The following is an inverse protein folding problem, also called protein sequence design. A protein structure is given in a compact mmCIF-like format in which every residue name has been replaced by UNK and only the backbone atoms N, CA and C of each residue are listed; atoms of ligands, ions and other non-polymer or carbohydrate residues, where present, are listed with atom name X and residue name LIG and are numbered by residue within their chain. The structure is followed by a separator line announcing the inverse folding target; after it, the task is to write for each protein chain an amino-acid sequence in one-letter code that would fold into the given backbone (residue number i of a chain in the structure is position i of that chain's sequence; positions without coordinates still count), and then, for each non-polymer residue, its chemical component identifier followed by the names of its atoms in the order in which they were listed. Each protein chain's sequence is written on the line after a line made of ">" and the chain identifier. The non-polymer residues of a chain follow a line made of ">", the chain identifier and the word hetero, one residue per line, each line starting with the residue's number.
data_IF_596114421703
#
_entry.id   IF_596114421703
#
_cell.length_a   1.000
_cell.length_b   1.000
_cell.length_c   1.000
_cell.angle_alpha   90.00
_cell.angle_beta   90.00
_cell.angle_gamma   90.00
#
_symmetry.space_group_name_H-M   'P 1'
#
loop_
_entity.id
_entity.type
_entity.pdbx_description
1 polymer ?
#
# COMPACT_ATOMS: atom_id res chain seq x y z
N UNK A 1 -5.67 -31.34 23.18
CA UNK A 1 -5.34 -30.91 22.11
C UNK A 1 -4.17 -30.28 22.11
N UNK A 2 -2.85 -30.32 21.65
CA UNK A 2 -1.75 -28.86 21.81
C UNK A 2 -1.60 -28.41 20.44
N UNK A 3 -2.10 -27.45 19.63
CA UNK A 3 -2.38 -26.24 18.86
C UNK A 3 -0.80 -26.22 18.46
N UNK A 4 -0.24 -26.90 17.32
CA UNK A 4 0.95 -26.82 17.10
C UNK A 4 0.81 -25.14 16.15
N UNK A 5 1.17 -24.34 16.97
CA UNK A 5 1.33 -22.71 16.08
C UNK A 5 2.89 -23.27 15.06
N UNK A 6 1.96 -23.10 13.72
CA UNK A 6 2.85 -23.04 12.68
C UNK A 6 3.96 -21.90 12.90
N UNK A 7 5.33 -22.23 13.24
CA UNK A 7 6.69 -22.02 13.38
C UNK A 7 6.60 -21.39 12.06
N UNK A 8 6.54 -21.62 10.79
CA UNK A 8 7.28 -20.77 9.81
C UNK A 8 6.24 -19.28 9.62
N UNK A 9 4.82 -19.72 10.33
CA UNK A 9 3.58 -18.52 10.29
C UNK A 9 4.36 -17.69 11.26
N UNK A 10 4.80 -17.97 12.46
CA UNK A 10 5.46 -16.86 13.34
C UNK A 10 6.39 -16.03 13.14
N UNK A 11 7.35 -16.76 12.26
CA UNK A 11 8.36 -16.14 11.68
C UNK A 11 7.90 -15.05 10.64
N UNK A 12 7.32 -15.54 9.93
CA UNK A 12 6.86 -14.59 9.00
C UNK A 12 6.13 -12.77 9.87
N UNK A 13 5.24 -13.46 10.78
CA UNK A 13 4.68 -11.69 11.61
C UNK A 13 5.50 -11.52 12.24
N UNK A 14 6.72 -12.08 13.11
CA UNK A 14 7.49 -11.62 13.53
C UNK A 14 8.94 -10.52 12.53
N UNK A 15 8.98 -11.00 11.18
CA UNK A 15 9.50 -10.38 9.98
C UNK A 15 8.96 -8.70 9.98
N UNK A 16 7.60 -8.99 10.04
CA UNK A 16 6.65 -7.67 9.88
C UNK A 16 6.84 -7.19 10.94
N UNK A 17 6.51 -6.99 11.95
CA UNK A 17 6.37 -6.20 13.25
C UNK A 17 8.06 -6.12 13.51
N UNK A 18 9.05 -7.02 13.53
CA UNK A 18 10.54 -5.92 13.48
C UNK A 18 10.62 -4.84 12.05
N UNK A 19 9.97 -5.12 11.02
CA UNK A 19 10.12 -3.89 10.13
C UNK A 19 9.14 -2.27 9.99
N UNK A 20 8.30 -2.63 11.20
CA UNK A 20 7.65 -1.96 11.44
C UNK A 20 7.99 -0.92 12.60
N UNK A 21 8.17 -2.08 13.56
CA UNK A 21 9.66 -1.27 14.85
C UNK A 21 9.98 -0.66 14.73
N UNK A 22 11.26 -1.09 13.11
CA UNK A 22 12.22 -0.18 12.49
C UNK A 22 11.89 0.71 12.05
N UNK A 23 10.48 1.34 11.17
CA UNK A 23 10.36 2.14 10.52
C UNK A 23 9.71 2.97 11.62
N UNK A 24 9.14 2.81 12.35
CA UNK A 24 8.92 3.85 14.02
C UNK A 24 10.02 4.26 14.25
N UNK A 25 10.68 3.55 14.96
CA UNK A 25 12.12 4.08 15.42
C UNK A 25 13.11 4.94 14.44
N UNK A 26 13.45 4.84 13.38
CA UNK A 26 13.67 5.66 12.42
C UNK A 26 12.94 7.26 12.56
N UNK A 27 11.69 6.63 12.42
CA UNK A 27 10.86 7.67 12.39
C UNK A 27 11.08 8.97 13.32
N UNK A 28 11.06 8.48 14.40
CA UNK A 28 10.73 8.91 16.11
C UNK A 28 12.43 9.40 16.44
N UNK A 29 13.40 8.81 15.44
CA UNK A 29 14.76 9.20 15.60
C UNK A 29 15.16 10.14 15.22
N UNK A 30 14.64 10.33 13.64
CA UNK A 30 15.19 11.34 12.60
C UNK A 30 14.23 12.67 13.21
N UNK A 31 13.09 12.92 13.69
CA UNK A 31 11.69 13.63 13.92
C UNK A 31 12.34 14.19 15.04
N UNK A 32 12.78 13.43 16.17
CA UNK A 32 12.90 13.66 17.30
C UNK A 32 14.33 14.48 17.41
N UNK A 33 15.05 13.98 16.98
CA UNK A 33 16.71 14.26 16.65
C UNK A 33 17.32 15.39 15.48
N UNK A 34 16.86 15.18 14.54
CA UNK A 34 17.12 16.55 13.23
C UNK A 34 16.18 17.29 13.39
N UNK A 35 15.03 17.28 13.44
CA UNK A 35 13.98 18.63 13.42
C UNK A 35 13.48 18.85 14.22
N UNK A 36 14.26 18.60 15.77
CA UNK A 36 13.75 18.75 17.15
C UNK A 36 11.88 18.61 17.26
N UNK A 37 11.79 17.61 17.12
CA UNK A 37 9.55 17.89 17.29
C UNK A 37 8.93 17.07 17.92
N UNK A 38 8.19 17.69 19.00
CA UNK A 38 7.83 16.79 20.37
C UNK A 38 7.24 15.46 20.15
N UNK A 39 7.60 14.38 20.66
CA UNK A 39 7.00 13.32 20.96
C UNK A 39 5.45 12.79 20.18
N UNK A 40 4.78 13.86 20.17
CA UNK A 40 3.41 14.06 19.08
C UNK A 40 3.29 14.45 17.94
N UNK A 41 4.21 15.20 17.64
CA UNK A 41 4.69 15.20 16.18
C UNK A 41 5.29 14.70 15.59
N UNK A 42 6.12 13.85 16.30
CA UNK A 42 6.76 13.01 15.31
C UNK A 42 5.66 11.40 15.44
N UNK A 43 5.17 11.38 16.26
CA UNK A 43 3.81 9.97 16.20
C UNK A 43 2.89 10.72 15.18
N UNK A 44 2.01 11.98 15.06
CA UNK A 44 1.30 12.20 13.98
C UNK A 44 2.00 11.86 12.61
N UNK A 45 3.10 12.40 12.71
CA UNK A 45 3.88 12.34 11.29
C UNK A 45 4.06 10.49 10.43
N UNK A 46 4.52 9.81 11.46
CA UNK A 46 4.00 8.61 11.48
C UNK A 46 3.04 7.85 11.05
N UNK A 47 1.85 8.37 11.51
CA UNK A 47 0.53 7.48 11.16
C UNK A 47 0.03 8.03 9.93
N UNK A 48 0.09 9.69 9.91
CA UNK A 48 0.07 10.02 8.87
C UNK A 48 0.75 9.80 7.39
N UNK A 49 1.91 10.20 7.21
CA UNK A 49 2.59 9.97 6.05
C UNK A 49 3.01 8.44 6.20
N UNK A 50 3.91 7.83 6.81
CA UNK A 50 4.06 6.80 7.22
C UNK A 50 3.25 5.61 6.61
N UNK A 51 2.78 6.06 7.92
CA UNK A 51 1.35 4.50 7.91
C UNK A 51 0.11 4.62 7.21
N UNK A 52 -0.43 5.90 7.04
CA UNK A 52 -1.59 6.08 6.23
C UNK A 52 -1.11 6.55 4.60
N UNK A 53 -0.27 7.23 4.37
CA UNK A 53 0.42 7.74 2.95
C UNK A 53 1.07 6.63 2.36
N UNK A 54 2.28 6.21 2.69
CA UNK A 54 2.70 5.04 2.17
C UNK A 54 2.44 4.12 2.78
N UNK A 55 1.90 3.52 3.31
CA UNK A 55 1.69 2.13 3.85
C UNK A 55 0.28 1.38 3.23
N UNK A 56 -0.57 1.94 3.92
CA UNK A 56 -1.87 1.91 3.28
C UNK A 56 -2.41 2.77 2.03
N UNK A 57 -1.72 3.71 1.60
CA UNK A 57 -2.05 4.83 0.52
C UNK A 57 -1.53 3.65 -0.95
N UNK A 58 -0.23 2.82 -0.69
CA UNK A 58 -0.28 2.48 -1.80
C UNK A 58 -0.86 1.07 -1.66
N UNK A 59 -2.15 0.85 -2.57
CA UNK A 59 -2.10 -0.51 -2.95
C UNK A 59 -1.46 -1.47 -3.50
N UNK A 60 -0.40 -1.61 -3.88
CA UNK A 60 0.48 -2.36 -4.31
C UNK A 60 1.31 -3.09 -3.08
N UNK A 61 1.61 -1.95 -2.40
CA UNK A 61 2.47 -2.43 -1.29
C UNK A 61 1.40 -3.65 -0.26
N UNK A 62 0.60 -2.71 0.24
CA UNK A 62 -0.82 -3.59 0.70
C UNK A 62 -1.35 -5.14 0.31
N UNK A 63 -1.23 -5.15 -1.08
CA UNK A 63 -2.07 -6.61 -1.69
C UNK A 63 -0.37 -7.26 -1.60
N UNK A 64 0.78 -6.89 -1.79
CA UNK A 64 1.82 -7.42 -1.41
C UNK A 64 2.28 -7.95 -0.32
N UNK A 65 1.69 -6.98 0.95
CA UNK A 65 1.69 -8.08 2.20
C UNK A 65 0.73 -8.40 2.43
N UNK A 66 -0.83 -8.44 2.07
CA UNK A 66 -1.52 -9.66 2.29
C UNK A 66 -1.40 -10.71 1.52
N UNK A 67 -0.67 -11.10 0.51
CA UNK A 67 -0.22 -12.04 -0.09
C UNK A 67 0.99 -12.81 1.00
N UNK A 68 1.82 -12.23 0.98
CA UNK A 68 3.16 -12.46 1.58
C UNK A 68 2.75 -13.11 2.86
N UNK A 69 1.73 -12.46 3.74
CA UNK A 69 0.72 -12.86 5.04
C UNK A 69 0.13 -14.35 4.80
N UNK A 70 -1.04 -14.41 3.60
CA UNK A 70 -1.70 -15.56 3.30
C UNK A 70 -0.39 -16.33 2.89
N UNK A 71 0.44 -16.68 2.42
CA UNK A 71 1.43 -17.70 2.13
C UNK A 71 2.23 -18.52 2.91
N UNK A 72 2.24 -17.10 3.83
CA UNK A 72 3.12 -17.30 5.27
C UNK A 72 1.87 -18.43 5.84
N UNK A 73 1.03 -17.92 6.08
CA UNK A 73 -0.24 -18.48 7.04
C UNK A 73 -0.66 -20.26 6.50
N UNK A 74 -0.85 -20.07 5.34
CA UNK A 74 -0.48 -20.89 4.65
C UNK A 74 0.22 -22.22 4.34
N UNK A 75 1.76 -21.84 5.45
CA UNK A 75 2.57 -22.75 5.65
C UNK A 75 3.55 -23.15 4.72
N UNK A 76 3.48 -21.71 3.44
CA UNK A 76 4.21 -22.22 2.16
C UNK A 76 5.96 -22.04 2.47
N UNK A 77 6.87 -22.03 1.69
CA UNK A 77 8.09 -21.41 2.03
C UNK A 77 8.56 -20.13 1.94
N UNK A 78 9.22 -19.50 2.63
CA UNK A 78 9.37 -18.54 2.37
C UNK A 78 9.68 -17.96 1.22
N UNK A 79 10.67 -18.32 0.41
CA UNK A 79 11.61 -18.25 -1.01
C UNK A 79 9.68 -18.00 -1.98
N UNK A 80 8.66 -18.92 -1.62
CA UNK A 80 7.70 -19.40 -1.95
C UNK A 80 6.19 -18.06 -2.28
N UNK A 81 6.39 -17.74 -0.65
CA UNK A 81 5.74 -16.51 -0.43
C UNK A 81 6.42 -15.26 -0.70
N UNK A 82 7.52 -15.00 -0.62
CA UNK A 82 8.44 -13.57 -1.20
C UNK A 82 8.06 -14.14 -3.13
N UNK A 83 8.08 -14.70 -3.53
CA UNK A 83 7.95 -14.88 -4.97
C UNK A 83 6.39 -14.63 -5.22
N UNK A 84 5.35 -15.15 -4.12
CA UNK A 84 4.02 -14.76 -4.81
C UNK A 84 3.40 -13.44 -4.24
N UNK A 85 4.23 -12.85 -3.03
CA UNK A 85 4.09 -11.18 -3.08
C UNK A 85 4.77 -10.37 -4.21
N UNK A 86 6.08 -10.87 -4.62
CA UNK A 86 6.20 -10.47 -5.69
C UNK A 86 5.45 -9.87 -7.05
N UNK A 87 5.17 -11.07 -7.37
CA UNK A 87 4.04 -11.79 -8.71
C UNK A 87 2.55 -10.71 -8.28
N UNK A 88 1.80 -10.63 -7.00
CA UNK A 88 0.62 -9.75 -6.85
C UNK A 88 0.95 -8.65 -7.20
N UNK A 89 2.20 -8.01 -6.41
CA UNK A 89 2.66 -6.56 -6.63
C UNK A 89 2.83 -6.20 -8.49
N UNK A 90 3.78 -6.93 -9.11
CA UNK A 90 3.54 -6.66 -10.38
C UNK A 90 2.52 -6.90 -11.15
N UNK A 91 1.39 -8.18 -10.61
CA UNK A 91 0.02 -7.63 -10.97
C UNK A 91 -0.81 -6.70 -11.03
N UNK A 92 -0.93 -5.77 -9.81
CA UNK A 92 -1.21 -4.12 -9.11
C UNK A 92 -0.17 -3.74 -10.06
N UNK A 93 0.93 -3.74 -10.42
CA UNK A 93 1.25 -2.47 -11.33
C UNK A 93 0.84 -2.35 -12.89
N UNK A 94 0.53 -3.68 -13.03
CA UNK A 94 0.14 -3.68 -14.52
C UNK A 94 -1.22 -3.46 -14.67
N UNK A 95 -2.17 -3.61 -13.41
CA UNK A 95 -3.65 -2.84 -13.54
C UNK A 95 -3.30 -1.35 -13.59
N UNK A 96 -2.38 -0.78 -12.38
CA UNK A 96 -2.43 0.18 -12.75
C UNK A 96 -2.32 0.96 -14.01
N UNK A 97 -1.21 0.49 -14.62
CA UNK A 97 -0.67 0.93 -16.09
C UNK A 97 -2.03 0.97 -17.03
N UNK A 98 -2.32 -0.23 -17.41
CA UNK A 98 -3.88 -0.75 -18.34
C UNK A 98 -4.44 0.14 -17.74
N UNK A 99 -5.14 0.72 -16.15
CA UNK A 99 -5.81 1.67 -15.64
C UNK A 99 -5.52 3.06 -16.58
N UNK A 100 -3.94 3.54 -16.24
CA UNK A 100 -4.10 5.08 -16.65
C UNK A 100 -3.67 5.16 -17.97
N UNK A 101 -3.43 4.31 -18.83
CA UNK A 101 -3.66 4.07 -20.00
C UNK A 101 -5.05 4.41 -20.70
N UNK A 102 -6.36 3.48 -20.31
CA UNK A 102 -7.42 3.99 -20.42
C UNK A 102 -8.32 4.97 -20.13
N UNK A 103 -7.79 5.84 -19.22
CA UNK A 103 -8.51 6.69 -18.45
C UNK A 103 -7.60 7.87 -19.38
N UNK A 104 -6.27 8.17 -19.76
CA UNK A 104 -5.33 8.61 -20.98
C UNK A 104 -6.05 8.99 -22.08
N UNK A 105 -6.93 7.41 -22.29
CA UNK A 105 -7.36 7.79 -24.12
C UNK A 105 -8.93 8.29 -23.55
N UNK A 106 -9.47 7.98 -22.53
CA UNK A 106 -11.16 8.19 -22.15
C UNK A 106 -11.40 9.72 -21.92
N UNK A 107 -10.37 10.54 -21.07
CA UNK A 107 -10.68 12.03 -21.10
C UNK A 107 -10.37 12.76 -21.88
N UNK A 108 -10.16 13.19 -23.12
CA UNK A 108 -10.05 13.80 -24.16
C UNK A 108 -11.68 13.46 -24.96
N UNK A 109 -11.97 12.36 -25.17
CA UNK A 109 -13.16 12.24 -25.36
C UNK A 109 -14.26 12.61 -24.88
N UNK A 110 -14.53 12.43 -23.23
CA UNK A 110 -14.79 12.56 -22.33
C UNK A 110 -14.96 14.48 -22.45
N UNK A 111 -14.27 15.01 -22.64
CA UNK A 111 -14.09 16.65 -22.62
C UNK A 111 -14.47 16.85 -23.99
N UNK A 112 -14.17 16.53 -25.06
CA UNK A 112 -14.62 16.55 -26.25
C UNK A 112 -16.58 16.54 -26.09
N UNK A 113 -17.24 15.70 -25.47
CA UNK A 113 -18.43 15.45 -25.35
C UNK A 113 -18.98 16.60 -24.75
N UNK A 114 -18.49 17.02 -23.46
CA UNK A 114 -18.97 17.74 -22.31
C UNK A 114 -18.82 19.70 -23.11
N UNK A 115 -17.98 19.38 -24.54
CA UNK A 115 -18.41 20.93 -24.90
C UNK A 115 -19.92 20.87 -25.93
N UNK A 116 -20.15 19.94 -26.69
CA UNK A 116 -21.20 19.41 -26.80
C UNK A 116 -22.39 20.23 -26.62
N UNK A 117 -22.59 21.11 -25.12
CA UNK A 117 -23.50 22.12 -25.23
C UNK A 117 -24.75 20.87 -24.75
N UNK A 118 -24.83 19.89 -24.54
CA UNK A 118 -25.27 19.27 -23.52
C UNK A 118 -24.57 19.36 -22.06
N UNK A 119 -25.46 19.67 -20.75
CA UNK A 119 -25.23 19.62 -19.45
C UNK A 119 -24.81 18.70 -18.81
N UNK A 120 -23.77 17.96 -19.58
CA UNK A 120 -23.63 16.42 -18.89
C UNK A 120 -22.38 16.46 -17.87
N UNK A 121 -22.34 16.68 -16.94
CA UNK A 121 -21.57 16.71 -15.65
C UNK A 121 -21.35 15.42 -15.57
N UNK A 122 -19.37 15.28 -15.91
CA UNK A 122 -19.18 14.02 -15.88
C UNK A 122 -19.13 13.32 -14.80
N UNK A 123 -19.91 12.30 -14.28
CA UNK A 123 -19.56 11.43 -12.99
C UNK A 123 -18.50 10.37 -12.88
N UNK A 124 -17.24 11.63 -13.01
CA UNK A 124 -16.00 10.62 -12.65
C UNK A 124 -15.45 10.84 -11.43
N UNK A 125 -15.13 9.76 -10.44
CA UNK A 125 -15.00 10.63 -9.02
C UNK A 125 -13.64 10.70 -8.98
N UNK A 126 -12.80 10.90 -10.21
CA UNK A 126 -11.50 11.92 -10.32
C UNK A 126 -11.56 13.32 -10.42
N UNK A 127 -12.95 13.74 -11.47
CA UNK A 127 -13.23 15.17 -11.23
C UNK A 127 -14.13 15.45 -10.39
N UNK A 128 -14.17 15.13 -8.91
CA UNK A 128 -14.95 15.64 -8.25
C UNK A 128 -13.69 16.01 -7.43
N UNK A 129 -13.25 17.35 -6.89
CA UNK A 129 -12.57 18.09 -6.49
C UNK A 129 -12.89 19.65 -6.80
#
# INVERSE_FOLDING_TARGET
>A
MKKKINVKALIGLIAVLVVFFLTAGITYAVRMGAYNDSFGAATTFFVDNVLVGNFMGSVTILIGTVVFAGYLILGRNFTDSFSGMLKAMIGVIMLKIGAGTLIGLARPIFSAISKLGTSVVPLDPYFVW
#
